data_IF_640657689200
#
_entry.id   IF_640657689200
#
_cell.length_a   1.000
_cell.length_b   1.000
_cell.length_c   1.000
_cell.angle_alpha   90.00
_cell.angle_beta   90.00
_cell.angle_gamma   90.00
#
_symmetry.space_group_name_H-M   'P 1'
#
loop_
_entity.id
_entity.type
_entity.pdbx_description
1 polymer ?
#
# COMPACT_ATOMS: atom_id res chain seq x y z
N UNK A 1 -25.92 4.32 0.39
CA UNK A 1 -25.64 3.27 -0.03
C UNK A 1 -26.30 1.83 1.18
N UNK A 2 -26.53 1.08 1.07
CA UNK A 2 -27.10 0.42 1.59
C UNK A 2 -25.68 -0.70 2.40
N UNK A 3 -25.11 -0.91 3.19
CA UNK A 3 -24.21 -1.56 3.74
C UNK A 3 -24.47 -3.19 3.66
N UNK A 4 -23.40 -3.81 2.34
CA UNK A 4 -23.92 -5.34 2.54
C UNK A 4 -23.57 -6.26 3.65
N UNK A 5 -24.63 -6.85 3.92
CA UNK A 5 -24.13 -8.07 5.18
C UNK A 5 -23.22 -8.87 5.26
N UNK A 6 -22.37 -9.11 5.83
CA UNK A 6 -21.01 -9.85 5.57
C UNK A 6 -20.90 -11.20 4.81
N UNK A 7 -22.23 -11.97 4.52
CA UNK A 7 -21.83 -12.77 3.93
C UNK A 7 -22.10 -12.31 2.43
N UNK A 8 -22.49 -11.40 2.07
CA UNK A 8 -22.70 -10.81 0.93
C UNK A 8 -21.73 -9.66 0.56
N UNK A 9 -20.66 -9.12 1.54
CA UNK A 9 -19.39 -8.56 0.64
C UNK A 9 -18.45 -8.64 -0.51
N UNK A 10 -18.63 -10.13 -0.30
CA UNK A 10 -17.51 -10.89 -0.98
C UNK A 10 -17.91 -10.18 -2.53
N UNK A 11 -19.56 -10.80 -2.88
CA UNK A 11 -19.66 -10.56 -3.92
C UNK A 11 -19.74 -9.06 -4.71
N UNK A 12 -19.51 -8.53 -3.52
CA UNK A 12 -19.95 -6.44 -4.35
C UNK A 12 -18.65 -6.10 -4.53
N UNK A 13 -17.23 -6.77 -3.37
CA UNK A 13 -15.97 -6.30 -3.48
C UNK A 13 -15.38 -6.74 -4.88
N UNK A 14 -15.71 -7.78 -4.98
CA UNK A 14 -15.40 -8.65 -6.62
C UNK A 14 -15.88 -7.89 -7.39
N UNK A 15 -17.39 -7.04 -7.91
CA UNK A 15 -17.81 -6.67 -9.02
C UNK A 15 -17.08 -4.85 -8.52
N UNK A 16 -16.89 -4.48 -7.40
CA UNK A 16 -16.08 -2.86 -7.47
C UNK A 16 -14.47 -3.46 -7.40
N UNK A 17 -13.78 -4.16 -7.34
CA UNK A 17 -12.89 -4.72 -8.57
C UNK A 17 -12.77 -5.10 -9.80
N UNK A 18 -13.44 -5.76 -10.19
CA UNK A 18 -13.53 -6.04 -11.40
C UNK A 18 -13.99 -4.65 -12.63
N UNK A 19 -14.81 -3.70 -11.72
CA UNK A 19 -14.55 -2.22 -12.22
C UNK A 19 -13.48 -1.52 -12.37
N UNK A 20 -12.83 -1.87 -10.94
CA UNK A 20 -11.44 -1.21 -10.70
C UNK A 20 -10.53 -1.23 -12.16
N UNK A 21 -10.54 -2.59 -12.11
CA UNK A 21 -9.70 -2.82 -13.16
C UNK A 21 -10.14 -2.73 -14.91
N UNK A 22 -11.36 -3.01 -14.90
CA UNK A 22 -11.63 -2.45 -16.57
C UNK A 22 -11.97 -0.72 -16.85
N UNK A 23 -10.71 -0.10 -15.52
CA UNK A 23 -10.91 1.13 -16.20
C UNK A 23 -9.99 1.52 -17.10
N UNK A 24 -8.45 0.61 -16.97
CA UNK A 24 -7.11 1.08 -17.94
C UNK A 24 -6.55 -0.30 -17.72
N UNK A 25 -5.51 -0.67 -19.05
CA UNK A 25 -4.90 -1.51 -18.77
C UNK A 25 -3.91 -1.90 -17.86
N UNK A 26 -3.90 -0.15 -17.54
CA UNK A 26 -2.67 -0.09 -16.57
C UNK A 26 -3.40 -0.77 -14.82
N UNK A 27 -4.69 -0.38 -14.61
CA UNK A 27 -5.59 -0.57 -13.82
C UNK A 27 -5.77 -2.22 -13.50
N UNK A 28 -6.01 -3.20 -14.46
CA UNK A 28 -6.23 -4.37 -14.48
C UNK A 28 -4.78 -4.72 -14.26
N UNK A 29 -3.30 -4.56 -15.10
CA UNK A 29 -2.56 -5.78 -14.20
C UNK A 29 -2.02 -5.12 -13.35
N UNK A 30 -2.37 -4.08 -12.57
CA UNK A 30 -2.20 -3.70 -11.39
C UNK A 30 -3.02 -4.77 -10.43
N UNK A 31 -4.37 -4.79 -11.16
CA UNK A 31 -4.97 -5.00 -10.15
C UNK A 31 -5.17 -7.16 -10.12
N UNK A 32 -4.13 -7.63 -10.97
CA UNK A 32 -3.74 -9.39 -11.51
C UNK A 32 -2.61 -9.25 -11.46
N UNK A 33 -2.41 -9.65 -9.94
CA UNK A 33 -0.50 -9.74 -9.31
C UNK A 33 -0.95 -11.92 -9.97
N UNK A 34 -2.24 -12.27 -9.63
CA UNK A 34 -1.72 -14.00 -10.38
C UNK A 34 -1.59 -14.58 -11.49
N UNK A 35 -2.23 -13.52 -12.49
CA UNK A 35 -2.07 -13.86 -13.65
C UNK A 35 -0.79 -13.10 -14.39
N UNK A 36 -0.21 -12.11 -13.68
CA UNK A 36 0.58 -11.53 -14.27
C UNK A 36 2.35 -12.77 -14.15
N UNK A 37 2.12 -13.33 -12.94
CA UNK A 37 3.44 -14.26 -12.87
C UNK A 37 2.74 -15.89 -13.41
N UNK A 38 1.31 -15.97 -13.51
CA UNK A 38 1.31 -17.20 -14.47
C UNK A 38 1.84 -16.63 -15.85
N UNK A 39 1.56 -15.44 -16.50
CA UNK A 39 2.32 -15.00 -17.52
C UNK A 39 3.76 -15.18 -17.97
N UNK A 40 4.09 -14.73 -16.72
CA UNK A 40 6.05 -14.33 -16.49
C UNK A 40 6.29 -15.82 -16.41
N UNK A 41 5.74 -17.25 -15.87
CA UNK A 41 6.84 -18.37 -15.93
C UNK A 41 6.06 -19.47 -17.37
N UNK A 42 4.93 -18.81 -17.79
CA UNK A 42 4.90 -19.44 -19.58
C UNK A 42 5.25 -18.73 -19.91
N UNK A 43 6.70 -17.87 -20.25
CA UNK A 43 7.96 -17.52 -21.24
C UNK A 43 8.49 -18.37 -21.83
N UNK A 44 8.93 -19.34 -22.70
CA UNK A 44 9.48 -20.53 -22.97
C UNK A 44 10.52 -19.57 -23.75
N UNK A 45 12.37 -19.65 -23.08
CA UNK A 45 13.19 -18.96 -23.74
C UNK A 45 13.92 -17.54 -23.75
N UNK A 46 12.90 -17.17 -22.73
CA UNK A 46 13.42 -15.80 -21.96
C UNK A 46 13.59 -16.15 -20.60
N UNK A 47 14.96 -16.32 -20.32
CA UNK A 47 14.87 -16.61 -18.30
C UNK A 47 15.25 -15.24 -18.41
N UNK A 48 14.36 -14.93 -16.96
CA UNK A 48 15.13 -13.87 -16.16
C UNK A 48 16.32 -13.97 -15.70
N UNK A 49 17.20 -13.78 -15.52
CA UNK A 49 18.80 -13.47 -14.80
C UNK A 49 18.65 -14.52 -13.81
N UNK A 50 19.62 -15.41 -13.57
CA UNK A 50 19.55 -15.52 -11.76
C UNK A 50 19.79 -15.23 -10.76
N UNK A 51 19.13 -14.55 -9.60
CA UNK A 51 19.45 -13.96 -8.38
C UNK A 51 19.30 -15.01 -6.88
N UNK A 52 19.76 -14.19 -6.30
CA UNK A 52 19.81 -14.69 -4.90
C UNK A 52 18.60 -14.79 -4.56
N UNK A 53 17.62 -15.99 -3.61
CA UNK A 53 16.48 -16.08 -2.45
C UNK A 53 16.69 -14.88 -1.76
N UNK A 54 16.20 -13.77 -2.29
CA UNK A 54 15.45 -12.46 -1.32
C UNK A 54 14.05 -12.28 -1.17
N UNK A 55 13.89 -11.68 0.25
CA UNK A 55 12.60 -11.05 0.10
C UNK A 55 12.29 -10.11 -0.91
N UNK A 56 11.19 -10.09 -1.33
CA UNK A 56 10.79 -9.44 -2.16
C UNK A 56 9.66 -8.65 -2.38
N UNK A 57 8.68 -7.50 -2.80
CA UNK A 57 7.59 -7.00 -2.54
C UNK A 57 6.38 -8.42 -3.39
N UNK A 58 6.85 -8.83 -4.45
CA UNK A 58 5.84 -9.86 -4.39
C UNK A 58 4.32 -8.91 -5.49
N UNK A 59 4.51 -7.80 -5.40
CA UNK A 59 3.29 -6.46 -6.59
C UNK A 59 4.08 -5.40 -6.34
N UNK A 60 5.36 -5.46 -6.64
CA UNK A 60 6.50 -3.98 -6.61
C UNK A 60 5.48 -3.44 -7.97
N UNK A 61 4.93 -2.45 -8.12
CA UNK A 61 4.19 -1.54 -8.92
C UNK A 61 4.26 0.25 -8.23
N UNK A 62 4.24 1.01 -9.66
CA UNK A 62 4.69 2.51 -8.91
C UNK A 62 3.88 2.84 -7.83
N UNK A 63 3.10 2.60 -7.53
CA UNK A 63 2.07 3.14 -6.54
C UNK A 63 2.22 2.44 -5.09
N UNK A 64 3.48 1.56 -4.81
CA UNK A 64 3.54 1.59 -3.95
C UNK A 64 5.33 2.08 -3.14
N UNK A 65 5.44 2.52 -4.56
CA UNK A 65 6.71 3.35 -4.00
C UNK A 65 6.13 4.74 -3.44
N UNK A 66 6.68 5.10 -2.21
CA UNK A 66 6.60 6.78 -1.88
C UNK A 66 6.87 6.94 -0.77
N UNK A 67 6.47 8.58 0.16
CA UNK A 67 7.13 8.81 1.16
C UNK A 67 6.34 7.65 2.65
N UNK A 68 7.17 7.31 3.45
CA UNK A 68 6.88 6.43 4.42
C UNK A 68 7.95 7.54 5.74
N UNK A 69 6.75 7.22 6.83
CA UNK A 69 7.59 7.47 8.49
C UNK A 69 8.07 6.36 9.27
N UNK A 70 9.71 6.56 9.25
CA UNK A 70 9.93 5.95 10.36
C UNK A 70 9.28 6.24 11.91
N UNK A 71 9.91 5.03 13.01
CA UNK A 71 9.39 5.85 13.95
C UNK A 71 9.47 7.08 14.67
N UNK A 72 11.47 7.54 14.25
CA UNK A 72 11.72 8.55 14.78
C UNK A 72 10.91 10.20 13.97
N UNK A 73 9.95 9.84 12.89
CA UNK A 73 9.53 10.85 12.11
C UNK A 73 10.04 11.24 10.85
N UNK A 74 11.13 10.26 10.45
CA UNK A 74 12.53 11.28 9.88
C UNK A 74 11.20 10.26 8.22
N UNK A 75 11.31 10.93 6.87
CA UNK A 75 10.15 10.76 6.09
C UNK A 75 11.47 10.13 4.77
N UNK A 76 11.17 9.11 4.48
CA UNK A 76 11.66 8.48 3.05
C UNK A 76 10.64 7.83 2.11
N UNK A 77 11.34 7.83 0.80
CA UNK A 77 11.14 7.02 -0.42
C UNK A 77 11.64 5.98 0.25
N UNK A 78 10.54 4.53 0.52
CA UNK A 78 10.08 3.57 0.77
C UNK A 78 8.86 2.39 -0.86
N UNK A 79 9.37 1.21 -0.64
CA UNK A 79 8.28 0.61 -1.31
C UNK A 79 7.32 0.23 -0.20
N UNK A 80 6.12 0.32 -0.28
CA UNK A 80 4.82 0.16 0.55
C UNK A 80 4.11 -1.21 0.22
N UNK A 81 3.23 -1.52 1.30
CA UNK A 81 2.44 -2.47 0.94
C UNK A 81 2.73 -3.84 0.67
N UNK A 82 3.70 -4.83 1.55
CA UNK A 82 4.32 -5.88 1.72
C UNK A 82 3.55 -7.31 2.04
N UNK A 83 1.84 -6.98 1.71
CA UNK A 83 0.92 -7.81 1.78
C UNK A 83 0.97 -9.15 1.01
N UNK A 84 2.21 -8.78 -0.29
CA UNK A 84 2.26 -9.94 -0.95
C UNK A 84 3.92 -10.43 -0.71
N UNK A 85 4.67 -9.66 -0.12
CA UNK A 85 5.60 -9.98 0.32
C UNK A 85 6.39 -11.15 0.19
N UNK A 86 7.52 -12.09 -0.42
CA UNK A 86 7.56 -13.65 -0.64
C UNK A 86 9.33 -13.51 -0.71
N UNK A 87 10.00 -15.21 -0.65
CA UNK A 87 10.82 -15.36 -0.86
C UNK A 87 11.48 -15.48 -2.17
N UNK A 88 12.46 -14.61 -3.22
CA UNK A 88 11.98 -14.97 -4.87
C UNK A 88 13.33 -14.36 -5.06
N UNK A 89 13.59 -14.44 -6.70
CA UNK A 89 14.31 -13.73 -7.40
C UNK A 89 14.23 -12.02 -7.55
N UNK A 90 14.70 -11.33 -6.99
CA UNK A 90 15.01 -9.96 -7.29
C UNK A 90 14.28 -9.36 -8.57
N UNK A 91 14.73 -10.05 -9.79
CA UNK A 91 13.99 -9.41 -10.96
C UNK A 91 12.85 -9.89 -11.06
N UNK A 92 11.83 -10.05 -9.87
CA UNK A 92 10.72 -10.73 -10.47
C UNK A 92 9.77 -8.87 -10.15
N UNK A 93 10.44 -8.09 -9.32
CA UNK A 93 10.19 -7.04 -8.91
C UNK A 93 10.80 -6.11 -9.48
N UNK A 94 11.38 -6.08 -10.35
CA UNK A 94 11.96 -5.04 -11.07
C UNK A 94 11.28 -5.06 -12.57
N UNK A 95 10.51 -6.46 -13.18
CA UNK A 95 10.00 -7.02 -14.42
C UNK A 95 8.42 -6.70 -14.03
N UNK A 96 8.40 -6.59 -12.93
CA UNK A 96 6.62 -5.87 -12.12
C UNK A 96 6.63 -4.09 -12.21
N UNK A 97 7.59 -3.73 -11.60
CA UNK A 97 7.48 -2.59 -11.50
C UNK A 97 7.64 -1.89 -12.91
N UNK A 98 8.75 -2.25 -13.78
CA UNK A 98 8.74 -2.41 -15.07
C UNK A 98 7.58 -2.12 -15.84
N UNK A 99 6.47 -3.22 -15.64
CA UNK A 99 5.35 -3.46 -16.63
C UNK A 99 4.81 -2.55 -16.18
N UNK A 100 4.86 -2.15 -14.80
CA UNK A 100 3.38 -1.19 -13.94
C UNK A 100 3.72 0.54 -15.14
N UNK A 101 4.93 0.77 -14.85
CA UNK A 101 5.34 1.85 -15.39
C UNK A 101 5.04 2.00 -17.14
N UNK A 102 5.31 1.12 -18.00
CA UNK A 102 5.00 0.74 -19.14
C UNK A 102 3.70 1.01 -19.59
N UNK A 103 2.82 0.44 -18.43
CA UNK A 103 1.37 0.38 -18.52
C UNK A 103 0.79 1.80 -18.47
N UNK A 104 1.63 2.64 -17.46
CA UNK A 104 1.00 4.18 -16.56
C UNK A 104 1.74 4.88 -17.95
N UNK A 105 2.74 4.81 -18.78
CA UNK A 105 3.24 6.06 -19.54
C UNK A 105 2.02 5.85 -20.58
N UNK A 106 2.04 4.42 -20.74
CA UNK A 106 0.80 4.08 -22.73
C UNK A 106 -0.48 4.47 -22.01
N UNK A 107 -1.25 4.43 -21.35
CA UNK A 107 -2.23 5.10 -20.49
C UNK A 107 -2.06 6.23 -20.54
N UNK A 108 -1.57 7.37 -20.52
CA UNK A 108 -1.22 8.63 -20.19
C UNK A 108 -0.66 8.83 -21.93
N UNK A 109 -0.84 8.18 -23.12
CA UNK A 109 -0.37 8.70 -24.46
C UNK A 109 0.94 9.46 -24.54
N UNK A 110 1.83 8.26 -23.38
CA UNK A 110 3.73 8.69 -23.63
C UNK A 110 4.04 8.42 -24.93
N UNK A 111 5.23 8.74 -25.76
CA UNK A 111 5.49 8.38 -27.47
C UNK A 111 6.74 7.00 -25.98
N UNK A 112 6.92 6.04 -26.97
CA UNK A 112 7.64 5.57 -26.75
C UNK A 112 8.73 5.15 -26.13
N UNK A 113 9.55 6.58 -26.95
CA UNK A 113 10.91 6.55 -26.39
C UNK A 113 10.92 7.40 -25.03
N UNK A 114 9.89 7.75 -24.53
CA UNK A 114 9.70 8.23 -23.21
C UNK A 114 9.05 7.21 -22.01
N UNK A 115 8.98 6.08 -22.34
CA UNK A 115 8.97 4.76 -21.85
C UNK A 115 10.19 4.11 -21.74
N UNK A 116 10.61 3.89 -22.98
CA UNK A 116 12.19 3.26 -22.78
C UNK A 116 12.70 4.16 -22.06
N UNK A 117 13.38 5.22 -21.72
CA UNK A 117 14.06 5.67 -20.85
C UNK A 117 13.78 6.22 -19.17
N UNK A 118 12.18 5.84 -19.67
CA UNK A 118 11.63 5.64 -18.27
C UNK A 118 12.27 3.99 -17.30
N UNK A 119 12.01 3.67 -18.05
CA UNK A 119 12.30 1.78 -17.60
C UNK A 119 13.99 1.61 -17.79
N UNK A 120 15.05 2.96 -18.63
CA UNK A 120 15.87 2.76 -18.50
C UNK A 120 16.70 3.28 -17.13
N UNK A 121 16.05 4.57 -16.82
CA UNK A 121 16.37 5.37 -15.44
C UNK A 121 16.07 4.25 -14.59
N UNK A 122 14.76 3.31 -14.78
CA UNK A 122 14.71 2.45 -13.40
C UNK A 122 15.62 1.58 -13.36
N UNK A 123 16.27 1.20 -14.02
CA UNK A 123 17.40 -0.11 -14.36
C UNK A 123 18.98 0.47 -13.90
N UNK A 124 19.02 1.79 -13.92
CA UNK A 124 20.19 2.23 -14.11
C UNK A 124 20.45 2.84 -12.57
N UNK A 125 19.17 3.21 -12.13
CA UNK A 125 18.91 3.71 -10.61
C UNK A 125 19.03 2.28 -9.21
N UNK A 126 18.24 1.30 -10.22
CA UNK A 126 19.00 0.26 -9.42
C UNK A 126 20.31 -0.46 -9.38
N UNK A 127 20.93 -0.36 -10.29
CA UNK A 127 22.45 -0.53 -10.73
C UNK A 127 23.09 0.24 -9.46
N UNK A 128 23.49 1.23 -9.54
CA UNK A 128 23.60 2.49 -8.91
C UNK A 128 23.73 1.65 -7.48
N UNK A 129 22.17 1.84 -6.87
CA UNK A 129 22.39 1.50 -5.26
C UNK A 129 23.48 0.21 -5.57
N UNK A 130 23.79 -0.90 -5.95
CA UNK A 130 24.80 -1.32 -5.53
C UNK A 130 26.39 -0.98 -5.81
N UNK A 131 26.62 0.79 -6.18
CA UNK A 131 27.58 0.87 -6.76
C UNK A 131 28.68 1.45 -5.28
N UNK A 132 27.65 1.77 -4.84
CA UNK A 132 28.02 3.53 -3.67
C UNK A 132 27.96 2.32 -2.45
N UNK A 133 28.85 3.35 -1.53
CA UNK A 133 28.94 2.46 0.13
C UNK A 133 27.07 2.87 0.46
N UNK A 134 26.69 1.59 0.91
CA UNK A 134 25.60 1.42 1.59
C UNK A 134 24.84 2.64 2.08
N UNK A 135 25.46 3.46 2.60
CA UNK A 135 24.96 4.18 3.48
C UNK A 135 25.11 5.93 2.83
N UNK A 136 25.10 5.88 1.46
CA UNK A 136 25.18 7.54 1.10
C UNK A 136 24.01 7.80 0.53
N UNK A 137 22.71 8.56 0.68
CA UNK A 137 22.02 8.45 -0.05
C UNK A 137 21.79 9.32 -1.40
N UNK A 138 21.34 9.01 -2.69
CA UNK A 138 21.51 9.54 -3.50
C UNK A 138 20.46 11.33 -3.99
N UNK A 139 21.17 11.96 -4.49
CA UNK A 139 20.76 13.72 -4.69
C UNK A 139 19.41 13.00 -5.12
N UNK A 140 18.11 13.81 -4.57
CA UNK A 140 16.58 13.31 -5.03
C UNK A 140 16.10 14.40 -6.06
N UNK A 141 16.01 14.00 -6.95
CA UNK A 141 15.32 15.03 -7.81
C UNK A 141 14.18 15.70 -7.18
N UNK A 142 13.96 17.44 -7.82
CA UNK A 142 12.84 18.21 -7.18
C UNK A 142 11.35 18.05 -6.67
N UNK A 143 11.35 17.01 -7.54
CA UNK A 143 10.30 16.32 -7.78
C UNK A 143 9.60 15.15 -6.87
N UNK A 144 10.87 14.45 -6.55
CA UNK A 144 10.63 13.47 -5.30
C UNK A 144 10.58 14.14 -3.94
N UNK A 145 11.78 15.47 -3.94
CA UNK A 145 11.60 16.31 -2.73
C UNK A 145 10.21 16.85 -2.53
N UNK A 146 9.53 17.49 -3.46
CA UNK A 146 8.45 18.39 -3.74
C UNK A 146 7.72 17.08 -2.76
N UNK A 147 7.44 15.94 -3.56
CA UNK A 147 6.55 14.88 -3.10
C UNK A 147 6.14 14.44 -1.70
N UNK A 148 7.71 14.32 -1.14
CA UNK A 148 8.35 14.46 0.70
C UNK A 148 7.42 15.30 1.08
N UNK A 149 7.63 16.71 0.75
CA UNK A 149 7.43 18.04 1.34
C UNK A 149 6.20 17.81 1.68
N UNK A 150 5.29 17.69 0.24
CA UNK A 150 3.57 17.40 0.26
C UNK A 150 2.90 16.17 1.75
N UNK A 151 4.03 15.36 1.63
CA UNK A 151 3.33 13.82 2.28
C UNK A 151 3.96 14.54 3.84
N UNK A 152 4.64 15.09 4.03
CA UNK A 152 5.16 15.30 5.36
C UNK A 152 3.75 16.96 5.81
N UNK A 153 3.88 17.90 4.88
CA UNK A 153 2.76 18.67 5.49
C UNK A 153 0.99 17.91 5.61
N UNK A 154 0.60 17.14 4.91
CA UNK A 154 -0.27 16.03 5.29
C UNK A 154 -0.06 15.45 6.50
N UNK A 155 -0.05 16.15 7.74
CA UNK A 155 0.20 15.37 8.77
C UNK A 155 -0.98 14.70 9.40
N UNK A 156 -1.35 13.88 9.92
CA UNK A 156 -2.45 13.31 10.84
C UNK A 156 -3.60 14.22 10.98
N UNK A 157 -3.08 15.66 11.58
CA UNK A 157 -3.98 16.47 11.65
C UNK A 157 -4.67 16.91 10.66
N UNK A 158 -4.24 16.79 9.12
CA UNK A 158 -4.85 17.65 7.99
C UNK A 158 -5.75 15.87 7.28
N UNK A 159 -5.58 15.15 7.71
CA UNK A 159 -6.26 13.97 7.69
C UNK A 159 -7.32 13.57 8.16
N UNK A 160 -7.33 13.90 9.65
CA UNK A 160 -8.40 14.23 10.38
C UNK A 160 -9.53 14.91 10.42
N UNK A 161 -8.41 16.12 9.87
CA UNK A 161 -9.74 17.89 10.19
C UNK A 161 -10.69 17.93 8.54
N UNK A 162 -9.83 16.77 7.40
CA UNK A 162 -10.83 16.52 6.22
C UNK A 162 -11.84 15.67 6.22
N UNK A 163 -11.82 14.61 7.40
CA UNK A 163 -12.51 13.38 7.67
C UNK A 163 -13.38 13.47 8.72
N UNK A 164 -13.39 14.22 9.72
CA UNK A 164 -13.78 14.27 10.87
C UNK A 164 -14.35 15.94 11.07
N UNK A 165 -15.44 15.68 11.12
CA UNK A 165 -16.10 17.04 11.45
C UNK A 165 -17.14 17.14 12.61
N UNK A 166 -16.72 16.34 13.66
CA UNK A 166 -17.20 16.06 15.35
C UNK A 166 -16.43 16.23 16.24
N UNK A 167 -16.99 16.48 16.96
CA UNK A 167 -16.32 16.69 18.38
C UNK A 167 -15.55 15.68 18.82
N UNK A 168 -16.14 14.35 18.79
CA UNK A 168 -15.64 13.23 18.53
C UNK A 168 -14.89 12.56 17.22
N UNK A 169 -13.80 11.78 16.67
CA UNK A 169 -13.62 11.61 15.48
C UNK A 169 -14.42 10.02 15.48
N UNK A 170 -14.94 9.98 14.16
CA UNK A 170 -15.92 8.65 13.88
C UNK A 170 -15.46 8.37 11.95
N UNK A 171 -15.53 7.09 11.60
CA UNK A 171 -15.20 6.34 10.80
C UNK A 171 -16.41 6.95 9.96
N UNK A 172 -16.41 8.01 8.63
CA UNK A 172 -17.22 8.40 7.64
C UNK A 172 -17.85 6.81 6.91
N UNK A 173 -18.89 6.36 7.01
CA UNK A 173 -19.53 5.44 6.04
C UNK A 173 -20.24 5.46 4.56
N UNK A 174 -19.64 4.60 3.69
CA UNK A 174 -20.14 4.81 2.55
C UNK A 174 -19.26 3.92 1.78
N UNK A 175 -18.67 4.88 0.51
CA UNK A 175 -17.66 4.00 -0.44
C UNK A 175 -16.82 3.27 0.15
N UNK A 176 -16.23 4.08 0.85
CA UNK A 176 -14.59 3.08 1.45
C UNK A 176 -14.62 2.45 3.17
N UNK A 177 -15.76 2.49 3.49
CA UNK A 177 -16.01 2.13 4.92
C UNK A 177 -17.60 1.72 4.74
N UNK A 178 -17.53 0.04 5.47
CA UNK A 178 -18.80 0.16 5.62
C UNK A 178 -18.87 -0.26 7.27
N UNK A 179 -20.47 -0.24 7.62
CA UNK A 179 -20.70 -1.10 9.07
C UNK A 179 -20.79 -2.56 9.17
N UNK A 180 -19.98 -2.52 10.51
CA UNK A 180 -19.82 -3.55 11.21
C UNK A 180 -21.09 -4.20 11.35
N UNK A 181 -21.05 -5.97 11.34
CA UNK A 181 -22.09 -6.62 12.06
C UNK A 181 -21.39 -6.40 13.60
N UNK A 182 -22.44 -6.92 14.74
CA UNK A 182 -22.51 -6.52 15.98
C UNK A 182 -20.91 -7.80 16.40
N UNK A 183 -21.29 -9.17 15.42
CA UNK A 183 -20.32 -9.52 15.61
C UNK A 183 -19.16 -9.39 15.38
N UNK A 184 -18.45 -8.97 14.82
CA UNK A 184 -17.42 -8.22 14.13
C UNK A 184 -16.86 -7.15 15.19
N UNK A 185 -17.93 -6.62 15.47
CA UNK A 185 -17.17 -5.23 16.36
C UNK A 185 -17.11 -5.75 17.86
N UNK A 186 -17.70 -6.58 18.27
CA UNK A 186 -17.01 -7.20 19.63
C UNK A 186 -15.93 -8.33 19.65
N UNK A 187 -15.69 -8.60 18.39
CA UNK A 187 -14.39 -9.09 18.03
C UNK A 187 -13.15 -8.26 17.62
N UNK A 188 -13.32 -6.96 17.39
CA UNK A 188 -12.31 -5.79 16.93
C UNK A 188 -12.30 -5.45 18.91
N UNK A 189 -13.31 -5.34 19.27
CA UNK A 189 -13.49 -4.88 20.73
C UNK A 189 -11.99 -5.62 21.51
N UNK A 190 -12.43 -7.12 21.30
CA UNK A 190 -11.41 -8.31 21.86
C UNK A 190 -10.17 -8.12 21.64
N UNK A 191 -9.97 -8.00 20.50
CA UNK A 191 -8.95 -8.08 19.61
C UNK A 191 -7.91 -6.44 20.03
N UNK A 192 -8.71 -5.51 20.23
CA UNK A 192 -7.95 -3.81 20.64
C UNK A 192 -7.08 -4.04 22.11
N UNK A 193 -7.63 -4.97 22.92
CA UNK A 193 -7.72 -5.17 24.47
C UNK A 193 -6.23 -6.26 24.76
N UNK A 194 -5.40 -6.84 23.33
CA UNK A 194 -4.33 -7.35 23.30
C UNK A 194 -3.65 -6.72 23.73
N UNK A 195 -2.25 -7.45 24.55
CA UNK A 195 -0.83 -6.51 24.69
C UNK A 195 -0.29 -6.67 23.53
N UNK A 196 -0.46 -7.49 22.50
CA UNK A 196 0.28 -6.96 20.81
C UNK A 196 -0.16 -6.04 20.10
N UNK A 197 -1.13 -5.98 20.43
CA UNK A 197 -2.29 -4.32 20.04
C UNK A 197 -1.35 -3.29 20.46
N UNK A 198 -1.47 -3.66 22.17
CA UNK A 198 -1.47 -2.14 22.91
C UNK A 198 0.16 -2.06 22.82
N UNK A 199 0.99 -2.68 22.41
CA UNK A 199 2.43 -2.18 22.40
C UNK A 199 2.90 -1.96 21.10
N UNK A 200 1.93 -2.53 20.13
CA UNK A 200 2.47 -2.04 18.29
C UNK A 200 1.56 -0.66 18.70
N UNK A 201 0.89 -0.04 19.35
CA UNK A 201 0.28 1.50 19.02
C UNK A 201 1.02 2.28 20.34
N UNK A 202 1.80 1.93 21.42
CA UNK A 202 2.57 2.58 22.27
C UNK A 202 3.83 2.40 21.43
N UNK A 203 4.10 1.52 20.26
CA UNK A 203 5.91 1.75 19.60
C UNK A 203 5.85 3.27 19.20
N UNK A 204 4.78 3.49 18.63
CA UNK A 204 4.94 5.13 17.91
C UNK A 204 5.59 6.31 18.75
N UNK A 205 6.11 6.82 17.98
CA UNK A 205 7.04 8.36 18.29
C UNK A 205 6.07 9.21 19.44
N UNK A 206 6.76 9.56 21.01
CA UNK A 206 6.26 10.28 21.86
C UNK A 206 4.54 9.69 22.78
N UNK A 207 4.55 8.22 22.88
CA UNK A 207 4.53 7.75 23.55
C UNK A 207 4.83 6.82 24.71
N UNK A 208 4.16 6.60 26.29
CA UNK A 208 4.32 5.58 27.17
C UNK A 208 3.65 4.33 26.80
N UNK A 209 5.12 3.31 27.23
CA UNK A 209 4.02 1.39 27.03
C UNK A 209 2.87 1.84 28.22
N UNK A 210 2.82 2.95 29.36
CA UNK A 210 1.99 2.65 30.17
C UNK A 210 0.70 3.52 29.59
N UNK A 211 0.56 4.35 28.40
CA UNK A 211 -0.31 5.24 27.93
C UNK A 211 -1.80 4.74 27.87
N UNK A 212 -2.74 4.57 28.61
CA UNK A 212 -4.34 4.14 28.25
C UNK A 212 -4.63 4.32 26.69
N UNK A 213 -4.81 3.46 26.29
CA UNK A 213 -5.22 3.28 24.58
C UNK A 213 -6.85 3.10 24.65
N UNK A 214 -7.77 3.91 24.27
CA UNK A 214 -9.41 3.72 24.14
C UNK A 214 -9.71 3.39 22.85
N UNK A 215 -10.49 2.61 22.43
CA UNK A 215 -10.74 2.31 20.86
C UNK A 215 -12.37 3.29 20.87
N UNK A 216 -12.27 3.93 19.80
CA UNK A 216 -13.08 5.21 19.41
C UNK A 216 -14.18 4.70 18.19
N UNK A 217 -13.81 4.04 17.30
CA UNK A 217 -14.86 4.07 16.10
C UNK A 217 -14.02 2.58 15.47
N UNK A 218 -14.73 2.07 14.74
CA UNK A 218 -14.36 0.80 13.44
C UNK A 218 -15.17 0.76 12.61
N UNK A 219 -14.74 0.10 11.89
CA UNK A 219 -15.49 0.17 10.26
C UNK A 219 -14.97 -0.97 9.59
N UNK A 220 -15.46 -2.06 8.31
CA UNK A 220 -15.08 -2.94 7.53
C UNK A 220 -14.50 -1.84 6.36
N UNK A 221 -12.97 -1.80 5.85
CA UNK A 221 -12.34 -1.63 5.18
C UNK A 221 -12.63 -1.63 3.38
N UNK A 222 -13.05 -1.02 3.32
CA UNK A 222 -13.37 -1.44 1.17
C UNK A 222 -12.22 -1.02 0.55
N UNK A 223 -11.39 -2.32 0.86
CA UNK A 223 -9.95 -1.90 -0.24
C UNK A 223 -9.91 -2.20 -1.78
N UNK A 224 -9.09 -2.08 -2.71
CA UNK A 224 -9.39 -1.55 -4.50
C UNK A 224 -9.09 -3.20 -4.50
N UNK A 225 -8.33 -3.47 -5.49
CA UNK A 225 -7.97 -4.27 -6.24
C UNK A 225 -7.37 -5.81 -5.70
N UNK A 226 -6.69 -5.37 -4.29
CA UNK A 226 -5.53 -6.39 -3.65
C UNK A 226 -6.45 -6.98 -2.82
N UNK A 227 -5.93 -8.57 -2.92
CA UNK A 227 -6.53 -9.68 -1.64
C UNK A 227 -8.17 -9.94 -1.64
N UNK A 228 -8.31 -9.90 -2.51
CA UNK A 228 -9.95 -10.19 -1.97
C UNK A 228 -10.01 -12.08 -1.17
N UNK A 229 -10.75 -11.64 0.01
CA UNK A 229 -11.21 -12.75 0.67
C UNK A 229 -10.21 -12.57 2.32
N UNK A 230 -9.31 -11.99 2.48
CA UNK A 230 -9.22 -11.15 3.85
C UNK A 230 -9.99 -9.81 4.29
N UNK A 231 -10.48 -10.54 5.50
CA UNK A 231 -10.84 -9.05 6.12
C UNK A 231 -10.03 -8.21 6.51
N UNK A 232 -10.67 -7.03 6.15
CA UNK A 232 -9.85 -5.53 6.65
C UNK A 232 -10.94 -4.69 7.02
N UNK A 233 -10.36 -4.07 8.54
CA UNK A 233 -11.12 -3.00 9.79
C UNK A 233 -9.87 -2.05 9.31
N UNK A 234 -10.83 -0.78 9.68
CA UNK A 234 -10.16 -0.07 10.29
C UNK A 234 -10.77 0.72 11.66
N UNK A 235 -9.71 1.08 12.45
CA UNK A 235 -9.83 1.02 13.67
C UNK A 235 -9.12 2.24 14.17
N UNK A 236 -9.97 3.11 14.50
CA UNK A 236 -9.92 4.54 15.44
C UNK A 236 -9.80 4.45 16.77
N UNK A 237 -8.66 4.93 17.81
CA UNK A 237 -7.83 4.82 18.79
C UNK A 237 -7.20 5.53 19.53
N UNK A 238 -8.05 6.25 20.49
CA UNK A 238 -7.65 7.62 20.95
C UNK A 238 -6.37 7.13 22.38
N UNK A 239 -4.99 7.90 22.32
CA UNK A 239 -4.35 7.57 23.53
C UNK A 239 -4.30 8.86 24.10
N UNK A 240 -4.70 8.33 26.01
CA UNK A 240 -4.61 9.63 27.09
C UNK A 240 -3.47 8.90 27.38
N UNK A 241 -2.65 10.08 28.05
CA UNK A 241 -1.18 10.18 28.56
C UNK A 241 -1.79 10.68 30.25
#
# INVERSE_FOLDING_TARGET
MKTPRPNARLKTLTNLRNLKMARSAHAFVRGNTAQFYEWLHSQSGRRLPSGPPVWICGDCHAGNLGPTGDSKGRIDMHIRDLDQAVIGNPAHDLVRLGLSLATAARGSDLPGVTTARMLEEMMQGYEEAFMGDGDEEPDRPVQVKAGMRSAVQRTWKHLAKERFEDTQPSIPLGKHFWALSRAEREAIKTLCTTPEIHALVTSLKGRSHDDHVQLLDSAYWVKGCSSLGLLRYAVLRILRS
#
